data_IF_048355857873
#
_entry.id   IF_048355857873
#
_cell.length_a   1.000
_cell.length_b   1.000
_cell.length_c   1.000
_cell.angle_alpha   90.00
_cell.angle_beta   90.00
_cell.angle_gamma   90.00
#
_symmetry.space_group_name_H-M   'P 1'
#
loop_
_entity.id
_entity.type
_entity.pdbx_description
1 polymer ?
#
# COMPACT_ATOMS: atom_id res chain seq x y z
N UNK A 1 -44.41 -48.43 46.69
CA UNK A 1 -44.64 -49.29 47.87
C UNK A 1 -42.87 -48.87 49.15
N UNK A 2 -43.57 -48.66 49.86
CA UNK A 2 -42.69 -48.57 51.22
C UNK A 2 -41.60 -47.41 51.41
N UNK A 3 -42.36 -46.62 51.79
CA UNK A 3 -41.99 -45.04 53.33
C UNK A 3 -40.93 -46.05 54.05
N UNK A 4 -39.57 -45.16 54.45
CA UNK A 4 -39.43 -45.41 55.54
C UNK A 4 -38.43 -44.31 55.92
N UNK A 5 -39.33 -43.60 57.05
CA UNK A 5 -38.61 -42.02 57.94
C UNK A 5 -37.79 -42.66 58.61
N UNK A 6 -36.59 -41.66 58.58
CA UNK A 6 -36.23 -42.04 60.55
C UNK A 6 -35.63 -40.53 60.48
N UNK A 7 -36.49 -40.33 61.55
CA UNK A 7 -36.19 -39.12 62.51
C UNK A 7 -34.95 -39.17 63.39
N UNK A 8 -34.42 -38.44 63.42
CA UNK A 8 -33.36 -37.68 64.91
C UNK A 8 -33.02 -36.75 64.77
N UNK A 9 -33.66 -35.84 65.17
CA UNK A 9 -32.76 -34.91 66.73
C UNK A 9 -31.81 -33.59 66.66
N UNK A 10 -32.67 -32.51 67.01
CA UNK A 10 -31.71 -31.40 67.14
C UNK A 10 -30.36 -32.00 68.38
N UNK A 11 -29.58 -30.99 67.67
CA UNK A 11 -28.53 -29.96 68.79
C UNK A 11 -27.82 -29.30 67.59
N UNK A 12 -27.70 -27.71 68.14
CA UNK A 12 -27.51 -26.59 67.85
C UNK A 12 -25.91 -26.70 67.59
N UNK A 13 -25.68 -25.81 66.50
CA UNK A 13 -24.48 -25.19 66.37
C UNK A 13 -24.73 -24.08 64.94
N UNK A 14 -24.44 -22.84 64.91
CA UNK A 14 -24.81 -21.48 64.25
C UNK A 14 -23.31 -22.04 63.31
N UNK A 15 -22.75 -22.23 62.17
CA UNK A 15 -22.28 -21.72 61.23
C UNK A 15 -22.97 -21.09 60.29
N UNK A 16 -22.07 -19.76 60.26
CA UNK A 16 -22.67 -19.00 59.33
C UNK A 16 -21.87 -19.14 58.31
N UNK A 17 -22.44 -20.02 56.95
CA UNK A 17 -21.82 -20.22 55.81
C UNK A 17 -21.58 -18.61 55.21
N UNK A 18 -20.59 -18.13 54.97
CA UNK A 18 -20.97 -17.14 53.84
C UNK A 18 -20.75 -17.55 52.11
N UNK A 19 -22.29 -17.62 51.81
CA UNK A 19 -22.12 -18.04 50.79
C UNK A 19 -21.83 -16.83 49.54
N UNK A 20 -20.32 -17.35 49.03
CA UNK A 20 -19.72 -16.24 48.05
C UNK A 20 -20.34 -16.44 46.84
N UNK A 21 -20.84 -15.16 46.12
CA UNK A 21 -22.02 -14.88 45.12
C UNK A 21 -20.83 -15.60 43.98
N UNK A 22 -21.42 -16.22 42.57
CA UNK A 22 -20.35 -16.71 41.99
C UNK A 22 -20.13 -15.18 41.28
N UNK A 23 -18.75 -15.21 41.02
CA UNK A 23 -17.84 -14.31 40.37
C UNK A 23 -18.48 -14.29 38.71
N UNK A 24 -19.27 -13.57 37.93
CA UNK A 24 -19.48 -13.13 37.29
C UNK A 24 -18.20 -13.67 35.69
N UNK A 25 -17.99 -14.44 35.75
CA UNK A 25 -17.21 -14.48 34.52
C UNK A 25 -17.36 -13.57 33.18
N UNK A 26 -17.26 -12.28 33.00
CA UNK A 26 -17.57 -11.54 32.18
C UNK A 26 -16.64 -12.51 30.89
N UNK A 27 -16.93 -13.18 30.09
CA UNK A 27 -16.25 -13.92 28.72
C UNK A 27 -16.30 -12.46 27.81
N UNK A 28 -15.48 -11.54 28.10
CA UNK A 28 -14.48 -10.62 27.09
C UNK A 28 -15.01 -11.21 25.53
N UNK A 29 -15.76 -11.25 24.95
CA UNK A 29 -16.02 -11.58 23.13
C UNK A 29 -15.13 -11.01 22.72
N UNK A 30 -13.69 -11.91 22.21
CA UNK A 30 -12.66 -11.50 21.41
C UNK A 30 -13.51 -11.41 20.37
N UNK A 31 -14.10 -9.56 19.67
CA UNK A 31 -14.31 -9.43 18.38
C UNK A 31 -13.25 -9.37 17.46
N UNK A 32 -13.10 -10.74 16.82
CA UNK A 32 -11.81 -10.54 15.05
C UNK A 32 -12.32 -9.57 15.03
N UNK A 33 -10.85 -8.57 14.96
CA UNK A 33 -10.86 -7.57 14.13
C UNK A 33 -11.08 -7.94 12.61
N UNK A 34 -11.96 -6.64 12.31
CA UNK A 34 -11.70 -7.02 10.76
C UNK A 34 -10.76 -7.02 10.07
N UNK A 35 -10.94 -7.69 8.49
CA UNK A 35 -9.68 -8.45 8.09
C UNK A 35 -9.38 -6.63 6.85
N UNK A 36 -7.97 -5.89 7.06
CA UNK A 36 -8.45 -4.72 6.62
C UNK A 36 -8.18 -4.98 4.42
N UNK A 37 -8.92 -4.07 4.19
CA UNK A 37 -8.98 -4.14 2.35
C UNK A 37 -7.82 -3.31 1.69
N UNK A 38 -7.12 -3.58 1.04
CA UNK A 38 -6.62 -3.09 0.38
C UNK A 38 -7.42 -3.30 -1.31
N UNK A 39 -7.40 -2.11 -1.80
CA UNK A 39 -7.62 -1.41 -3.14
C UNK A 39 -6.44 -1.25 -4.07
N UNK A 40 -6.57 -2.16 -5.09
CA UNK A 40 -4.99 -1.78 -5.94
C UNK A 40 -5.73 -1.59 -7.09
N UNK A 41 -5.36 -0.17 -7.26
CA UNK A 41 -5.86 0.24 -9.04
C UNK A 41 -4.38 -0.10 -10.06
N UNK A 42 -4.80 -0.63 -11.04
CA UNK A 42 -4.03 -0.81 -12.03
C UNK A 42 -4.22 -0.85 -13.70
N UNK A 43 -3.54 -1.43 -14.58
CA UNK A 43 -3.61 -1.25 -15.58
C UNK A 43 -4.32 -2.92 -16.05
N UNK A 44 -4.84 -3.28 -16.81
CA UNK A 44 -5.57 -4.63 -16.90
C UNK A 44 -4.70 -5.74 -17.08
N UNK A 45 -3.91 -5.44 -17.91
CA UNK A 45 -2.60 -6.47 -18.29
C UNK A 45 -1.75 -6.54 -17.38
N UNK A 46 -1.70 -5.86 -16.20
CA UNK A 46 -0.76 -5.30 -15.19
C UNK A 46 -1.20 -6.03 -13.80
N UNK A 47 -1.99 -6.12 -13.52
CA UNK A 47 -3.27 -6.34 -12.01
C UNK A 47 -2.28 -7.49 -11.55
N UNK A 48 -1.58 -8.34 -12.36
CA UNK A 48 -1.02 -9.24 -11.63
C UNK A 48 0.65 -9.27 -11.25
N UNK A 49 0.75 -8.18 -11.46
CA UNK A 49 2.31 -7.71 -11.18
C UNK A 49 2.76 -7.23 -10.06
N UNK A 50 2.41 -7.43 -8.65
CA UNK A 50 2.43 -6.58 -7.84
C UNK A 50 3.22 -6.86 -6.80
N UNK A 51 4.75 -7.88 -7.12
CA UNK A 51 5.85 -8.12 -6.37
C UNK A 51 5.84 -8.11 -5.14
N UNK A 52 6.78 -7.65 -4.37
CA UNK A 52 7.06 -7.15 -2.91
C UNK A 52 5.52 -6.65 -2.46
N UNK A 53 4.86 -5.71 -2.91
CA UNK A 53 4.14 -5.26 -2.55
C UNK A 53 2.85 -6.10 -2.24
N UNK A 54 2.33 -7.30 -3.52
CA UNK A 54 1.98 -8.70 -2.73
C UNK A 54 2.49 -9.23 -1.42
N UNK A 55 3.29 -9.55 -1.14
CA UNK A 55 4.32 -10.45 0.01
C UNK A 55 3.32 -9.56 0.86
N UNK A 56 4.07 -7.64 1.09
CA UNK A 56 3.61 -7.09 2.07
C UNK A 56 2.16 -7.25 2.79
N UNK A 57 1.38 -6.83 1.57
CA UNK A 57 -0.44 -7.04 1.52
C UNK A 57 -0.49 -8.76 2.33
N UNK A 58 0.02 -9.76 2.17
CA UNK A 58 -0.30 -10.84 2.61
C UNK A 58 0.00 -10.97 3.76
N UNK A 59 1.39 -10.79 4.28
CA UNK A 59 2.32 -10.44 5.65
C UNK A 59 1.10 -10.11 6.37
N UNK A 60 0.74 -8.68 5.77
CA UNK A 60 0.21 -7.85 7.11
C UNK A 60 -1.33 -8.22 7.02
N UNK A 61 -1.92 -9.25 6.06
CA UNK A 61 -3.53 -10.00 6.16
C UNK A 61 -4.19 -9.33 5.73
N UNK A 62 -4.20 -8.36 4.57
CA UNK A 62 -5.03 -7.54 3.90
C UNK A 62 -5.89 -8.81 2.39
N UNK A 63 -7.12 -8.25 2.59
CA UNK A 63 -7.80 -8.93 1.47
C UNK A 63 -7.30 -7.83 0.59
N UNK A 64 -7.07 -8.45 -0.80
CA UNK A 64 -6.40 -7.61 -1.74
C UNK A 64 -7.73 -7.38 -2.86
N UNK A 65 -8.28 -6.24 -3.10
CA UNK A 65 -9.06 -6.20 -4.43
C UNK A 65 -8.69 -5.22 -5.40
N UNK A 66 -9.34 -5.46 -6.86
CA UNK A 66 -8.76 -5.38 -7.67
C UNK A 66 -9.90 -4.44 -8.47
N UNK A 67 -9.40 -2.95 -8.93
CA UNK A 67 -10.38 -2.26 -9.67
C UNK A 67 -9.17 -1.57 -10.98
N UNK A 68 -9.35 -1.83 -12.09
CA UNK A 68 -8.75 -1.61 -13.38
C UNK A 68 -8.98 -0.14 -13.98
N UNK A 69 -7.70 0.66 -14.85
CA UNK A 69 -8.49 2.22 -14.74
C UNK A 69 -8.94 2.41 -15.92
N UNK A 70 -9.97 0.88 -16.72
CA UNK A 70 -10.74 0.86 -17.93
C UNK A 70 -11.42 0.95 -17.15
N UNK A 71 -11.74 0.68 -16.12
CA UNK A 71 -13.55 0.56 -15.36
C UNK A 71 -13.38 1.77 -14.20
N UNK A 72 -12.63 2.85 -14.54
CA UNK A 72 -13.03 3.62 -13.63
C UNK A 72 -13.95 5.04 -14.33
N UNK A 73 -15.64 5.38 -13.87
CA UNK A 73 -15.86 5.88 -14.27
C UNK A 73 -16.20 7.51 -13.43
N UNK A 74 -16.40 8.65 -14.15
CA UNK A 74 -16.71 10.28 -13.90
C UNK A 74 -17.83 10.20 -12.56
N UNK A 75 -17.28 10.66 -11.39
CA UNK A 75 -18.48 10.77 -10.86
C UNK A 75 -18.63 9.97 -9.72
N UNK A 76 -17.72 8.47 -9.82
CA UNK A 76 -18.43 7.18 -9.27
C UNK A 76 -16.77 6.98 -8.07
N UNK A 77 -17.04 7.12 -6.85
CA UNK A 77 -16.10 7.49 -6.05
C UNK A 77 -15.12 5.85 -5.84
N UNK A 78 -14.07 5.70 -5.39
CA UNK A 78 -13.63 4.00 -5.20
C UNK A 78 -14.05 3.21 -4.38
N UNK A 79 -14.50 2.21 -4.31
CA UNK A 79 -15.39 1.36 -2.76
C UNK A 79 -14.45 1.58 -1.91
N UNK A 80 -15.18 1.41 -1.08
CA UNK A 80 -14.94 1.41 0.33
C UNK A 80 -13.53 0.57 0.55
N UNK A 81 -12.13 1.20 1.28
CA UNK A 81 -11.11 0.32 1.75
C UNK A 81 -10.45 0.85 2.78
N UNK A 82 -9.21 0.15 3.65
CA UNK A 82 -9.01 0.76 4.69
C UNK A 82 -7.16 1.56 3.53
N UNK A 83 -7.16 0.90 2.40
CA UNK A 83 -5.67 1.21 1.59
C UNK A 83 -5.90 1.45 -0.04
N UNK A 84 -6.25 2.54 0.13
CA UNK A 84 -5.63 2.49 -2.03
C UNK A 84 -4.11 2.57 -2.60
N UNK A 85 -4.14 1.38 -2.81
CA UNK A 85 -2.47 1.53 -3.85
C UNK A 85 -3.37 1.63 -5.37
N UNK A 86 -2.01 2.90 -5.45
CA UNK A 86 -2.33 3.30 -6.80
C UNK A 86 -0.84 2.50 -7.84
N UNK A 87 -0.61 1.78 -8.87
CA UNK A 87 0.34 1.07 -9.33
C UNK A 87 0.37 2.09 -10.54
N UNK A 88 1.69 1.56 -10.91
CA UNK A 88 2.62 2.49 -12.20
C UNK A 88 1.75 2.24 -13.31
N UNK A 89 1.60 3.33 -14.54
CA UNK A 89 0.92 2.71 -15.74
C UNK A 89 2.27 3.47 -16.71
N UNK A 90 1.48 3.49 -18.12
CA UNK A 90 2.03 3.76 -19.53
C UNK A 90 1.34 5.28 -19.92
N UNK A 91 0.46 5.63 -18.80
CA UNK A 91 -0.19 6.76 -19.10
C UNK A 91 0.49 8.32 -18.16
N UNK A 92 0.26 9.36 -18.83
CA UNK A 92 1.05 10.54 -18.24
C UNK A 92 -0.11 11.56 -17.66
N UNK A 93 0.78 11.92 -16.46
CA UNK A 93 0.08 12.95 -16.01
C UNK A 93 0.58 14.27 -16.66
N UNK A 94 2.18 14.30 -16.87
CA UNK A 94 2.45 15.49 -17.23
C UNK A 94 1.58 16.50 -17.91
N UNK A 95 1.86 17.87 -17.97
CA UNK A 95 1.51 18.98 -18.45
C UNK A 95 1.56 18.72 -20.40
N UNK A 96 0.35 18.83 -20.58
CA UNK A 96 0.49 18.59 -22.05
C UNK A 96 0.37 17.36 -22.74
N UNK A 97 0.46 16.22 -22.30
CA UNK A 97 0.41 15.03 -22.22
C UNK A 97 -1.10 14.35 -21.17
N UNK A 98 -1.29 14.27 -20.73
CA UNK A 98 -2.47 14.39 -19.35
C UNK A 98 -3.51 14.00 -20.39
N UNK A 99 -3.90 12.54 -20.17
CA UNK A 99 -5.28 11.96 -21.20
C UNK A 99 -6.61 12.28 -20.09
N UNK A 100 -7.59 12.34 -20.52
CA UNK A 100 -9.06 11.51 -20.08
C UNK A 100 -9.08 11.27 -18.81
N UNK A 101 -9.00 10.03 -18.86
CA UNK A 101 -8.56 8.75 -18.06
C UNK A 101 -7.49 9.58 -16.76
N UNK A 102 -6.54 9.53 -16.99
CA UNK A 102 -5.44 10.28 -16.42
C UNK A 102 -5.90 11.11 -15.55
N UNK A 103 -6.74 12.53 -15.85
CA UNK A 103 -7.38 13.65 -15.45
C UNK A 103 -8.53 12.59 -14.42
N UNK A 104 -9.45 11.76 -14.64
CA UNK A 104 -10.24 11.29 -13.93
C UNK A 104 -9.39 10.99 -12.50
N UNK A 105 -8.49 10.07 -13.11
CA UNK A 105 -7.61 9.47 -12.09
C UNK A 105 -7.23 10.48 -11.13
N UNK A 106 -6.55 11.19 -11.27
CA UNK A 106 -6.18 12.61 -10.43
C UNK A 106 -7.71 13.16 -9.48
N UNK A 107 -8.99 12.99 -10.08
CA UNK A 107 -9.92 13.79 -9.39
C UNK A 107 -10.37 12.54 -8.05
N UNK A 108 -10.04 11.33 -8.74
CA UNK A 108 -10.98 9.93 -7.58
C UNK A 108 -9.61 10.24 -6.71
N UNK A 109 -8.14 10.14 -6.94
CA UNK A 109 -7.35 10.46 -5.78
C UNK A 109 -7.32 11.56 -4.99
N UNK A 110 -7.71 12.86 -5.57
CA UNK A 110 -8.08 13.66 -4.74
C UNK A 110 -8.83 13.77 -3.80
N UNK A 111 -10.35 12.87 -4.24
CA UNK A 111 -11.33 12.95 -3.42
C UNK A 111 -10.85 12.15 -2.08
N UNK A 112 -10.30 10.84 -2.49
CA UNK A 112 -10.24 9.96 -1.68
C UNK A 112 -9.48 10.37 -0.43
N UNK A 113 -7.96 10.91 -0.93
CA UNK A 113 -6.77 11.81 -0.02
C UNK A 113 -7.80 12.90 1.17
N UNK A 114 -8.51 13.84 0.33
CA UNK A 114 -8.85 14.75 0.47
C UNK A 114 -9.69 14.39 1.79
N UNK A 115 -10.38 13.05 2.25
CA UNK A 115 -10.83 12.49 3.42
C UNK A 115 -10.15 11.85 4.27
N UNK A 116 -8.44 11.95 4.25
CA UNK A 116 -7.95 11.47 5.19
C UNK A 116 -7.79 10.05 4.93
N UNK A 117 -8.13 9.08 3.71
CA UNK A 117 -7.89 8.08 3.41
C UNK A 117 -6.42 7.59 3.31
N UNK A 118 -5.83 6.28 3.88
CA UNK A 118 -4.25 6.03 3.45
C UNK A 118 -4.53 5.63 2.16
N UNK A 119 -3.31 6.04 1.22
CA UNK A 119 -2.99 6.10 -0.03
C UNK A 119 -1.49 5.48 -0.28
N UNK A 120 -0.85 4.76 -1.04
CA UNK A 120 0.07 4.36 -1.70
C UNK A 120 0.04 4.38 -3.17
N UNK A 121 0.69 6.02 -3.83
CA UNK A 121 1.03 5.87 -5.43
C UNK A 121 2.27 5.50 -5.57
N UNK A 122 2.50 4.62 -6.75
CA UNK A 122 3.87 4.01 -7.31
C UNK A 122 4.04 4.35 -8.15
N UNK A 123 5.17 4.99 -9.16
CA UNK A 123 5.59 5.67 -9.88
C UNK A 123 4.16 6.28 -10.60
N UNK A 124 3.38 6.39 -11.75
CA UNK A 124 2.39 7.00 -12.37
C UNK A 124 1.33 7.35 -10.93
N UNK A 125 1.17 6.41 -9.95
CA UNK A 125 0.47 6.84 -8.85
C UNK A 125 1.27 7.89 -8.10
N UNK A 126 2.03 7.51 -7.86
CA UNK A 126 3.12 9.01 -6.88
C UNK A 126 2.37 10.19 -8.04
N UNK A 127 2.56 10.26 -9.31
CA UNK A 127 2.56 11.26 -9.68
C UNK A 127 0.99 12.01 -9.88
N UNK A 128 0.53 11.15 -10.14
CA UNK A 128 -1.48 11.57 -9.63
C UNK A 128 -1.39 11.70 -8.15
N UNK A 129 -0.62 11.48 -7.74
CA UNK A 129 -0.76 12.20 -5.94
C UNK A 129 -0.33 13.52 -6.37
N UNK A 130 0.93 13.94 -7.09
CA UNK A 130 1.62 15.19 -6.78
C UNK A 130 0.37 16.04 -7.86
N UNK A 131 -0.06 15.75 -8.75
CA UNK A 131 -0.91 16.72 -9.44
C UNK A 131 -2.04 16.73 -8.63
N UNK A 132 -2.86 15.67 -7.88
CA UNK A 132 -3.78 15.88 -7.07
C UNK A 132 -3.75 16.94 -5.49
N UNK A 133 -2.36 17.19 -5.64
CA UNK A 133 -1.96 18.14 -4.18
C UNK A 133 -2.02 19.53 -5.01
N UNK A 134 -1.96 19.58 -6.32
CA UNK A 134 -1.87 21.37 -7.44
C UNK A 134 -0.14 21.36 -7.32
N UNK A 135 0.56 20.14 -7.15
CA UNK A 135 1.91 20.06 -8.04
C UNK A 135 2.46 19.57 -9.76
N UNK A 136 3.60 19.78 -9.75
CA UNK A 136 3.54 19.61 -11.17
C UNK A 136 4.47 18.41 -11.22
N UNK A 137 4.32 17.71 -13.00
CA UNK A 137 4.78 16.82 -13.42
C UNK A 137 5.29 16.91 -14.76
N UNK A 138 6.90 16.66 -14.84
CA UNK A 138 7.23 17.50 -15.97
C UNK A 138 8.11 16.17 -17.02
N UNK A 139 7.42 16.16 -18.51
CA UNK A 139 8.02 15.19 -19.01
C UNK A 139 9.69 15.41 -19.40
N UNK A 140 10.44 14.45 -19.82
CA UNK A 140 11.80 15.00 -20.20
C UNK A 140 12.07 14.28 -21.28
N UNK A 141 12.87 14.51 -22.27
CA UNK A 141 13.23 14.44 -23.69
C UNK A 141 13.53 12.99 -23.66
N UNK A 142 14.05 12.79 -22.46
CA UNK A 142 14.64 11.17 -22.58
C UNK A 142 14.18 10.02 -21.64
N UNK A 143 13.77 8.49 -21.36
CA UNK A 143 13.41 8.05 -20.73
C UNK A 143 14.57 7.86 -19.52
N UNK A 144 14.10 8.00 -17.99
CA UNK A 144 15.38 7.46 -17.27
C UNK A 144 15.34 6.30 -17.01
N UNK A 145 16.08 5.45 -16.79
CA UNK A 145 15.96 4.04 -16.61
C UNK A 145 17.46 3.22 -15.60
N UNK A 146 17.20 2.56 -14.47
CA UNK A 146 18.29 2.32 -13.75
C UNK A 146 17.85 1.60 -12.49
N UNK A 147 18.74 0.66 -11.98
CA UNK A 147 18.44 0.69 -10.63
C UNK A 147 19.53 1.34 -9.76
N UNK A 148 18.83 1.91 -8.81
CA UNK A 148 19.60 3.11 -8.23
C UNK A 148 19.38 3.06 -6.83
N UNK A 149 20.26 3.08 -6.04
CA UNK A 149 20.25 3.17 -4.53
C UNK A 149 19.67 4.72 -3.87
N UNK A 150 18.07 4.04 -3.13
CA UNK A 150 17.88 5.16 -3.25
C UNK A 150 17.37 5.48 -1.47
N UNK A 151 17.41 6.61 -1.14
CA UNK A 151 17.50 6.53 0.84
C UNK A 151 16.48 7.27 1.02
N UNK A 152 15.84 6.91 2.20
CA UNK A 152 14.52 7.44 3.07
C UNK A 152 14.55 7.06 4.60
N UNK A 153 13.62 7.70 5.43
CA UNK A 153 14.01 7.96 6.74
C UNK A 153 13.74 6.37 6.87
N UNK A 154 14.12 5.58 7.44
CA UNK A 154 14.08 4.25 7.99
C UNK A 154 14.74 3.12 7.34
N UNK A 155 14.85 3.47 5.86
CA UNK A 155 15.38 1.95 5.21
C UNK A 155 16.93 2.22 5.23
N UNK A 156 16.98 0.82 4.33
CA UNK A 156 18.57 0.70 3.91
C UNK A 156 18.92 1.80 2.97
N UNK A 157 20.20 2.61 2.80
CA UNK A 157 20.77 3.57 2.24
C UNK A 157 21.16 2.78 0.84
N UNK A 158 21.20 1.34 1.08
CA UNK A 158 21.48 0.53 -0.52
C UNK A 158 20.47 0.12 -0.73
N UNK A 159 19.38 0.77 -0.94
CA UNK A 159 18.22 -0.27 -1.46
C UNK A 159 17.74 0.50 -2.93
N UNK A 160 17.90 -0.94 -3.32
CA UNK A 160 18.20 -0.52 -4.76
C UNK A 160 16.48 -1.05 -5.71
N UNK A 161 16.37 0.52 -5.36
CA UNK A 161 15.39 0.23 -6.79
C UNK A 161 15.43 0.27 -8.29
N UNK A 162 14.24 0.26 -8.79
CA UNK A 162 14.06 0.41 -10.44
C UNK A 162 13.11 1.84 -10.38
N UNK A 163 13.81 2.66 -11.34
CA UNK A 163 13.58 3.95 -11.82
C UNK A 163 13.27 3.36 -13.58
N UNK A 164 12.11 3.83 -13.54
CA UNK A 164 11.80 3.49 -15.23
C UNK A 164 10.79 4.41 -15.71
N UNK A 165 11.07 5.39 -16.01
CA UNK A 165 9.87 7.05 -16.56
C UNK A 165 10.93 7.92 -17.16
N UNK A 166 9.54 8.69 -17.74
CA UNK A 166 9.88 10.17 -18.37
C UNK A 166 9.31 11.13 -17.91
N UNK A 167 8.30 10.82 -17.06
CA UNK A 167 7.81 11.80 -16.75
C UNK A 167 8.31 12.10 -15.04
N UNK A 168 8.81 13.25 -14.24
CA UNK A 168 9.32 13.37 -12.92
C UNK A 168 8.67 14.15 -12.56
N UNK A 169 8.62 14.07 -11.07
CA UNK A 169 7.51 15.18 -10.39
C UNK A 169 8.57 16.02 -10.12
N UNK A 170 7.97 17.24 -10.05
CA UNK A 170 9.09 18.67 -9.96
C UNK A 170 8.27 19.42 -8.75
N UNK A 171 7.41 19.27 -8.21
CA UNK A 171 6.52 19.77 -7.42
C UNK A 171 5.05 19.23 -6.70
N UNK A 172 5.14 19.04 -5.43
CA UNK A 172 4.23 18.38 -4.80
C UNK A 172 4.11 19.40 -3.36
N UNK A 173 2.85 20.36 -3.44
CA UNK A 173 2.65 21.26 -2.60
C UNK A 173 2.30 20.90 -1.28
N UNK A 174 2.53 21.05 0.24
CA UNK A 174 2.32 20.74 1.05
C UNK A 174 2.43 19.62 1.28
N UNK A 175 3.18 18.89 0.63
CA UNK A 175 4.06 17.50 1.19
C UNK A 175 5.04 17.83 1.39
N UNK A 176 5.52 17.19 2.69
CA UNK A 176 7.21 16.10 3.26
C UNK A 176 7.46 16.22 1.99
N UNK A 177 8.79 16.23 1.82
CA UNK A 177 9.55 15.18 0.62
C UNK A 177 10.71 14.39 1.58
N UNK A 178 10.53 13.18 1.78
CA UNK A 178 11.36 12.53 2.68
C UNK A 178 12.47 11.80 1.37
N UNK A 179 12.42 11.79 -0.01
CA UNK A 179 14.14 11.74 -0.59
C UNK A 179 13.78 12.44 -2.05
N UNK A 180 14.71 12.73 -2.87
CA UNK A 180 14.66 13.97 -4.05
C UNK A 180 16.09 13.60 -4.55
N UNK A 181 16.06 14.18 -5.69
CA UNK A 181 17.30 13.78 -6.54
C UNK A 181 17.56 15.77 -7.19
N UNK A 182 18.49 15.88 -7.76
CA UNK A 182 18.86 17.12 -8.53
C UNK A 182 17.22 18.02 -9.18
N UNK A 183 16.73 17.10 -9.90
CA UNK A 183 15.42 17.42 -10.84
C UNK A 183 14.18 16.40 -10.13
N UNK A 184 14.26 15.71 -9.24
CA UNK A 184 13.30 14.97 -9.11
C UNK A 184 12.68 14.61 -7.82
N UNK A 185 11.35 14.98 -7.00
CA UNK A 185 10.92 14.08 -5.87
C UNK A 185 10.82 12.52 -5.91
N UNK A 186 11.63 11.62 -5.23
CA UNK A 186 11.59 10.75 -5.50
C UNK A 186 10.44 9.50 -4.08
N UNK A 187 10.14 10.37 -3.03
CA UNK A 187 9.31 9.85 -1.78
C UNK A 187 8.85 11.06 -1.10
N UNK A 188 7.63 11.70 -0.84
CA UNK A 188 7.19 12.00 -0.21
C UNK A 188 5.54 11.42 0.23
N UNK A 189 4.86 12.22 0.94
CA UNK A 189 3.68 12.22 1.69
C UNK A 189 3.24 13.49 2.55
N UNK A 190 1.60 13.62 2.21
CA UNK A 190 0.67 14.57 2.63
C UNK A 190 -0.26 13.86 3.26
N UNK A 191 -0.45 14.18 4.94
CA UNK A 191 -1.04 13.26 5.72
C UNK A 191 -0.81 12.00 5.61
N UNK A 192 -2.22 11.17 5.12
CA UNK A 192 -1.70 9.51 5.22
C UNK A 192 -1.48 9.05 3.60
N UNK A 193 -1.50 10.07 2.80
CA UNK A 193 -1.10 9.98 1.31
C UNK A 193 0.16 9.96 0.87
N UNK A 194 0.82 9.15 0.20
CA UNK A 194 2.08 8.58 -0.12
C UNK A 194 2.53 7.99 -1.43
N UNK A 195 3.65 9.32 -1.89
CA UNK A 195 3.89 9.19 -3.36
C UNK A 195 5.40 8.21 -3.19
N UNK A 196 5.51 7.60 -3.57
CA UNK A 196 6.58 6.62 -4.24
C UNK A 196 7.06 6.69 -5.67
N UNK A 197 8.01 7.85 -6.55
CA UNK A 197 8.17 7.35 -7.74
C UNK A 197 9.04 5.94 -8.00
N UNK A 198 9.69 5.53 -7.47
CA UNK A 198 10.93 4.56 -7.66
C UNK A 198 9.78 3.27 -7.86
N UNK A 199 9.74 2.36 -8.67
CA UNK A 199 9.16 0.96 -8.44
C UNK A 199 9.77 -0.11 -7.13
N UNK A 200 9.56 0.29 -6.18
CA UNK A 200 9.95 -0.74 -5.04
C UNK A 200 8.96 -1.96 -5.06
N UNK A 201 8.27 -1.97 -5.84
CA UNK A 201 7.47 -3.34 -5.99
C UNK A 201 8.50 -4.28 -6.80
N UNK A 202 8.52 -4.23 -7.50
CA UNK A 202 9.64 -4.68 -8.43
C UNK A 202 10.71 -5.81 -8.22
N UNK A 203 9.97 -7.41 -8.46
CA UNK A 203 11.25 -8.66 -8.32
C UNK A 203 11.65 -8.69 -9.46
N UNK A 204 12.83 -9.17 -10.15
CA UNK A 204 13.45 -9.37 -11.53
C UNK A 204 12.13 -10.08 -12.12
N UNK A 205 11.33 -11.34 -11.37
CA UNK A 205 10.44 -11.50 -12.55
C UNK A 205 9.16 -10.98 -12.87
N UNK A 206 8.82 -10.00 -11.94
CA UNK A 206 7.62 -8.82 -12.36
C UNK A 206 8.65 -8.26 -13.21
N UNK A 207 9.20 -7.48 -13.06
CA UNK A 207 9.88 -6.75 -14.13
C UNK A 207 9.83 -7.63 -15.33
N UNK A 208 10.63 -8.62 -15.55
CA UNK A 208 10.97 -9.32 -16.77
C UNK A 208 9.52 -9.34 -17.35
N UNK A 209 8.61 -9.73 -16.61
CA UNK A 209 6.98 -10.18 -17.10
C UNK A 209 6.22 -9.07 -17.84
N UNK A 210 6.45 -7.43 -16.54
CA UNK A 210 5.82 -6.57 -17.41
C UNK A 210 6.95 -6.49 -18.15
N UNK A 211 7.98 -6.21 -18.71
CA UNK A 211 8.61 -5.78 -19.76
C UNK A 211 8.04 -6.18 -21.05
N UNK A 212 8.06 -7.70 -21.01
CA UNK A 212 7.15 -8.69 -22.12
C UNK A 212 6.17 -8.05 -22.50
N UNK A 213 5.04 -7.83 -21.19
CA UNK A 213 3.50 -7.53 -21.68
C UNK A 213 3.45 -6.56 -22.46
N UNK A 214 4.39 -5.55 -21.84
CA UNK A 214 4.01 -3.93 -22.64
C UNK A 214 4.92 -3.60 -23.78
N UNK A 215 5.51 -5.19 -23.86
CA UNK A 215 6.43 -4.97 -25.67
C UNK A 215 7.78 -4.34 -25.92
N UNK A 216 8.47 -4.38 -24.46
CA UNK A 216 9.95 -3.70 -24.28
C UNK A 216 10.91 -4.85 -25.18
N UNK A 217 11.87 -4.56 -26.02
CA UNK A 217 12.95 -5.05 -26.43
C UNK A 217 13.75 -5.63 -25.39
N UNK A 218 14.06 -6.82 -25.34
CA UNK A 218 15.08 -7.71 -24.33
C UNK A 218 16.04 -6.99 -23.89
N UNK A 219 17.34 -6.36 -25.36
CA UNK A 219 18.03 -5.89 -24.24
C UNK A 219 17.56 -4.61 -23.86
N UNK A 220 16.98 -4.10 -23.73
CA UNK A 220 16.50 -2.62 -22.60
C UNK A 220 16.34 -3.53 -21.30
N UNK A 221 15.89 -4.47 -21.01
CA UNK A 221 15.29 -4.65 -19.53
C UNK A 221 16.02 -6.11 -19.26
N UNK A 222 16.80 -6.59 -19.95
CA UNK A 222 17.37 -7.58 -19.00
C UNK A 222 18.85 -7.41 -18.05
N UNK A 223 18.99 -6.28 -18.49
CA UNK A 223 20.99 -5.36 -17.80
C UNK A 223 19.64 -4.98 -16.49
N UNK A 224 18.42 -4.56 -16.09
CA UNK A 224 17.82 -3.97 -15.11
C UNK A 224 17.53 -5.62 -14.40
N UNK A 225 16.94 -6.43 -14.67
CA UNK A 225 16.57 -7.98 -14.46
C UNK A 225 17.92 -8.63 -13.78
N UNK A 226 18.93 -8.09 -14.48
CA UNK A 226 20.28 -8.77 -13.92
C UNK A 226 20.62 -7.90 -12.33
N UNK A 227 20.64 -6.64 -12.55
CA UNK A 227 20.86 -5.95 -11.38
C UNK A 227 20.57 -6.01 -10.12
N UNK A 228 18.72 -6.46 -10.58
CA UNK A 228 17.81 -6.34 -9.28
C UNK A 228 18.10 -7.45 -9.06
N UNK A 229 18.22 -8.56 -9.80
CA UNK A 229 18.49 -9.92 -9.30
C UNK A 229 19.34 -9.99 -8.63
N UNK A 230 20.62 -9.47 -8.47
CA UNK A 230 21.86 -9.40 -7.22
C UNK A 230 21.40 -8.73 -6.36
N UNK A 231 20.57 -7.99 -6.53
CA UNK A 231 20.26 -7.16 -4.91
C UNK A 231 18.90 -7.86 -4.70
N UNK A 232 17.85 -8.66 -4.96
CA UNK A 232 16.64 -8.85 -4.60
C UNK A 232 16.33 -9.01 -3.12
N UNK A 233 17.01 -9.38 -2.33
CA UNK A 233 17.29 -9.91 -1.15
C UNK A 233 17.36 -8.67 0.10
N UNK A 234 18.01 -7.36 -0.35
CA UNK A 234 17.98 -6.31 0.23
C UNK A 234 16.95 -5.40 -0.65
N UNK A 235 16.42 -5.27 -2.05
CA UNK A 235 15.49 -4.90 -2.46
C UNK A 235 14.23 -5.13 -1.61
N UNK A 236 13.93 -6.07 -1.83
CA UNK A 236 13.03 -6.81 -0.71
C UNK A 236 12.30 -6.20 0.30
N UNK A 237 13.86 -6.45 1.40
CA UNK A 237 14.00 -5.99 2.77
C UNK A 237 13.23 -4.32 2.87
N UNK A 238 14.52 -3.76 2.40
CA UNK A 238 13.97 -2.07 2.12
C UNK A 238 12.66 -1.92 1.44
N UNK A 239 11.61 -2.93 0.70
CA UNK A 239 10.87 -2.37 0.22
C UNK A 239 9.44 -2.73 1.13
N UNK A 240 9.84 -3.79 2.36
CA UNK A 240 8.83 -4.49 3.13
C UNK A 240 9.13 -3.44 4.60
N UNK A 241 10.42 -2.77 4.44
CA UNK A 241 10.43 -1.88 5.46
C UNK A 241 10.10 -0.06 5.13
N UNK A 242 9.93 0.12 3.82
CA UNK A 242 9.54 1.49 3.86
C UNK A 242 7.77 1.01 4.08
N UNK A 243 7.27 -0.20 3.00
CA UNK A 243 5.63 -0.08 3.45
C UNK A 243 5.21 -0.20 5.05
N UNK A 244 5.96 -1.19 5.79
CA UNK A 244 5.82 -0.63 7.07
C UNK A 244 5.68 0.76 7.64
N UNK A 245 7.54 1.73 7.12
CA UNK A 245 6.97 2.97 7.60
C UNK A 245 5.98 3.88 7.28
N UNK A 246 5.59 3.46 6.18
CA UNK A 246 4.70 3.80 5.15
C UNK A 246 3.06 3.82 6.58
N UNK A 247 2.96 2.90 6.54
CA UNK A 247 1.88 2.51 7.64
C UNK A 247 1.59 2.59 9.35
N UNK A 248 3.19 2.68 9.50
CA UNK A 248 3.20 3.43 10.91
C UNK A 248 3.09 4.50 11.09
N UNK A 249 2.89 5.73 9.96
CA UNK A 249 3.19 6.92 9.60
C UNK A 249 1.79 7.58 9.49
N UNK A 250 0.71 6.56 8.92
CA UNK A 250 -0.76 6.51 8.51
C UNK A 250 -1.36 7.00 9.78
N UNK A 251 -2.06 8.03 9.73
CA UNK A 251 -2.62 7.86 11.19
C UNK A 251 -4.39 7.45 11.52
#
# INVERSE_FOLDING_TARGET
>A
MIIQSIQFNKRDTKIIGFLAAPTSHTRTRLYAQPVPTALVLSETNLAHELGYVEDWLLENKFTIERIYRDDLVAGVPFPPADLLINMGSLSSVASGYAQEAALLEIDLVKDWTSQGKNYIGLCFGAQVLAVALGGHVTRQAAVHKGVEEIDFPGSDPRAPWVRWHEDFITDAPGAIIDSEVSDAILIFHNGNAWGVQPHVELTPETLERMAIKIGVPQEDYAPLVTQLGANATIARASTLALLDHIRLNQA
#
